data_IF_596683895205
#
_entry.id   IF_596683895205
#
_cell.length_a   1.000
_cell.length_b   1.000
_cell.length_c   1.000
_cell.angle_alpha   90.00
_cell.angle_beta   90.00
_cell.angle_gamma   90.00
#
_symmetry.space_group_name_H-M   'P 1'
#
loop_
_entity.id
_entity.type
_entity.pdbx_description
1 polymer ?
#
# COMPACT_ATOMS: atom_id res chain seq x y z
N UNK A 1 22.12 73.55 -35.47
CA UNK A 1 21.23 73.25 -36.67
C UNK A 1 21.96 71.87 -37.60
N UNK A 2 21.53 70.95 -37.88
CA UNK A 2 22.15 69.80 -38.69
C UNK A 2 23.30 68.77 -38.10
N UNK A 3 23.18 67.82 -37.16
CA UNK A 3 23.61 66.49 -37.92
C UNK A 3 23.02 65.53 -37.46
N UNK A 4 23.43 64.79 -38.84
CA UNK A 4 22.09 63.23 -39.35
C UNK A 4 23.32 62.08 -38.81
N UNK A 5 22.91 61.18 -37.86
CA UNK A 5 23.87 59.90 -37.71
C UNK A 5 22.59 58.95 -38.21
N UNK A 6 24.00 57.88 -38.81
CA UNK A 6 23.89 57.28 -40.00
C UNK A 6 23.20 55.50 -39.30
N UNK A 7 22.77 54.68 -40.46
CA UNK A 7 22.16 53.75 -40.13
C UNK A 7 23.25 52.34 -40.56
N UNK A 8 23.15 51.73 -39.62
CA UNK A 8 24.12 50.82 -39.96
C UNK A 8 23.95 49.13 -39.60
N UNK A 9 23.54 48.61 -40.52
CA UNK A 9 22.88 47.37 -40.98
C UNK A 9 23.48 46.31 -39.75
N UNK A 10 22.36 45.45 -39.31
CA UNK A 10 22.68 44.41 -38.60
C UNK A 10 22.62 42.87 -39.11
N UNK A 11 23.32 42.27 -39.07
CA UNK A 11 23.15 40.84 -40.30
C UNK A 11 22.18 40.16 -39.61
N UNK A 12 21.56 39.49 -40.67
CA UNK A 12 20.62 38.75 -40.47
C UNK A 12 21.09 37.12 -40.20
N UNK A 13 20.77 36.40 -39.04
CA UNK A 13 20.80 35.20 -38.57
C UNK A 13 20.13 34.15 -39.82
N UNK A 14 20.61 33.49 -40.35
CA UNK A 14 19.91 32.67 -40.68
C UNK A 14 20.02 31.29 -40.06
N UNK A 15 18.16 30.52 -40.21
CA UNK A 15 17.58 29.76 -39.09
C UNK A 15 17.84 28.35 -39.51
N UNK A 16 18.56 27.61 -39.09
CA UNK A 16 19.39 26.25 -38.83
C UNK A 16 18.29 25.43 -39.28
N UNK A 17 18.47 24.38 -40.21
CA UNK A 17 17.01 23.64 -40.59
C UNK A 17 16.60 22.49 -39.58
N UNK A 18 15.55 22.70 -38.71
CA UNK A 18 15.20 21.90 -37.91
C UNK A 18 14.61 20.58 -38.68
N UNK A 19 15.62 19.46 -38.03
CA UNK A 19 15.45 17.84 -38.33
C UNK A 19 14.47 17.27 -37.42
N UNK A 20 12.93 17.01 -37.71
CA UNK A 20 12.26 16.61 -37.17
C UNK A 20 13.25 15.12 -36.57
N UNK A 21 13.49 14.89 -35.22
CA UNK A 21 13.50 13.48 -34.46
C UNK A 21 12.76 12.85 -34.90
N UNK A 22 12.64 11.92 -35.51
CA UNK A 22 11.64 10.55 -36.02
C UNK A 22 11.59 10.04 -34.06
N UNK A 23 10.60 10.02 -33.69
CA UNK A 23 10.71 9.11 -32.21
C UNK A 23 10.22 7.82 -33.03
N UNK A 24 10.94 6.73 -33.28
CA UNK A 24 10.84 5.11 -32.99
C UNK A 24 10.62 5.35 -31.56
N UNK A 25 9.27 5.14 -31.41
CA UNK A 25 8.11 4.27 -30.33
C UNK A 25 8.96 3.25 -30.35
N UNK A 26 10.09 2.48 -29.77
CA UNK A 26 10.09 1.50 -29.45
C UNK A 26 8.99 0.46 -28.71
N UNK A 27 8.89 0.04 -29.71
CA UNK A 27 7.91 -1.02 -29.01
C UNK A 27 7.48 -1.90 -27.83
N UNK A 28 6.61 -2.14 -26.87
CA UNK A 28 6.94 -3.09 -25.82
C UNK A 28 7.45 -4.05 -26.13
N UNK A 29 8.67 -4.31 -25.38
CA UNK A 29 9.36 -5.62 -25.43
C UNK A 29 8.35 -6.72 -25.12
N UNK A 30 8.64 -7.58 -26.18
CA UNK A 30 7.85 -9.09 -26.11
C UNK A 30 7.71 -9.44 -24.69
N UNK A 31 9.02 -9.43 -23.34
CA UNK A 31 9.13 -10.57 -22.58
C UNK A 31 8.00 -9.26 -21.24
N UNK A 32 8.22 -8.05 -21.58
CA UNK A 32 7.01 -6.99 -21.27
C UNK A 32 6.06 -7.50 -21.44
N UNK A 33 5.39 -7.78 -22.58
CA UNK A 33 4.16 -7.73 -23.35
C UNK A 33 3.76 -8.99 -22.68
N UNK A 34 4.43 -10.52 -22.31
CA UNK A 34 3.66 -11.80 -21.95
C UNK A 34 3.61 -11.42 -20.50
N UNK A 35 4.57 -11.13 -19.77
CA UNK A 35 4.41 -9.98 -18.33
C UNK A 35 3.28 -10.21 -18.15
N UNK A 36 2.61 -8.76 -18.41
CA UNK A 36 1.73 -8.02 -18.84
C UNK A 36 0.24 -9.16 -18.92
N UNK A 37 0.34 -9.93 -19.89
CA UNK A 37 -0.43 -11.02 -20.09
C UNK A 37 -0.78 -12.02 -19.03
N UNK A 38 0.34 -12.71 -18.99
CA UNK A 38 0.09 -13.61 -17.06
C UNK A 38 -0.61 -12.65 -16.27
N UNK A 39 -0.40 -11.59 -15.89
CA UNK A 39 -0.86 -10.51 -15.00
C UNK A 39 -2.28 -10.59 -15.23
N UNK A 40 -2.44 -9.70 -16.65
CA UNK A 40 -3.79 -9.85 -16.54
C UNK A 40 -5.03 -11.05 -16.95
N UNK A 41 -4.15 -12.36 -17.16
CA UNK A 41 -4.84 -13.37 -16.79
C UNK A 41 -5.18 -13.96 -15.12
N UNK A 42 -4.62 -13.73 -14.79
CA UNK A 42 -4.58 -13.69 -12.98
C UNK A 42 -5.72 -13.03 -12.89
N UNK A 43 -6.01 -11.69 -13.15
CA UNK A 43 -6.53 -10.61 -13.09
C UNK A 43 -8.15 -10.79 -12.96
N UNK A 44 -8.18 -11.48 -14.35
CA UNK A 44 -9.44 -12.59 -14.87
C UNK A 44 -10.14 -13.48 -13.82
N UNK A 45 -8.74 -14.28 -13.63
CA UNK A 45 -8.91 -15.55 -12.58
C UNK A 45 -9.51 -15.05 -11.19
N UNK A 46 -8.97 -14.30 -10.49
CA UNK A 46 -9.36 -13.31 -9.32
C UNK A 46 -10.36 -13.33 -8.99
N UNK A 47 -10.96 -12.07 -10.34
CA UNK A 47 -12.68 -11.98 -10.28
C UNK A 47 -13.40 -12.83 -10.71
N UNK A 48 -12.74 -13.91 -11.32
CA UNK A 48 -13.90 -15.15 -12.02
C UNK A 48 -13.98 -15.88 -10.21
N UNK A 49 -12.79 -15.89 -9.43
CA UNK A 49 -13.41 -17.07 -8.33
C UNK A 49 -13.64 -15.90 -6.65
N UNK A 50 -13.68 -15.36 -6.87
CA UNK A 50 -14.13 -13.93 -5.89
C UNK A 50 -15.82 -14.24 -5.50
N UNK A 51 -16.32 -14.10 -5.99
CA UNK A 51 -18.12 -14.63 -5.60
C UNK A 51 -18.39 -16.18 -5.17
N UNK A 52 -17.82 -16.77 -5.55
CA UNK A 52 -18.06 -18.08 -4.80
C UNK A 52 -16.52 -18.26 -3.55
N UNK A 53 -15.63 -17.60 -3.46
CA UNK A 53 -15.45 -17.56 -2.83
C UNK A 53 -15.71 -16.19 -1.24
N UNK A 54 -16.64 -15.21 -1.71
CA UNK A 54 -17.60 -14.63 -0.87
C UNK A 54 -18.70 -15.32 -0.10
N UNK A 55 -19.22 -15.96 -0.93
CA UNK A 55 -20.41 -16.95 -0.65
C UNK A 55 -20.38 -17.74 0.41
N UNK A 56 -18.87 -17.76 1.03
CA UNK A 56 -18.46 -19.02 2.45
C UNK A 56 -18.05 -18.18 3.43
N UNK A 57 -18.60 -16.72 3.36
CA UNK A 57 -17.87 -15.69 4.26
C UNK A 57 -19.43 -14.20 3.96
N UNK A 58 -20.66 -14.45 4.44
CA UNK A 58 -21.34 -14.08 4.20
C UNK A 58 -21.38 -13.13 5.39
N UNK A 59 -20.71 -13.36 6.05
CA UNK A 59 -20.44 -11.89 7.31
C UNK A 59 -19.64 -10.73 6.81
N UNK A 60 -18.65 -10.97 5.26
CA UNK A 60 -18.18 -9.97 5.27
C UNK A 60 -19.02 -9.24 3.91
N UNK A 61 -18.98 -8.02 3.85
CA UNK A 61 -19.53 -7.11 2.67
C UNK A 61 -17.81 -6.52 1.74
N UNK A 62 -17.64 -7.29 0.58
CA UNK A 62 -16.19 -6.75 0.30
C UNK A 62 -16.67 -6.04 -1.30
N UNK A 63 -18.21 -5.38 -1.19
CA UNK A 63 -18.38 -4.69 -2.20
C UNK A 63 -18.63 -3.16 -1.42
N UNK A 64 -18.59 -2.94 -0.32
CA UNK A 64 -19.18 -1.96 0.24
C UNK A 64 -17.74 -0.97 0.24
N UNK A 65 -17.86 0.35 0.28
CA UNK A 65 -16.66 1.64 0.58
C UNK A 65 -16.89 2.55 1.25
N UNK A 66 -16.30 3.40 1.78
CA UNK A 66 -16.80 4.85 1.82
C UNK A 66 -15.57 6.06 1.59
N UNK A 67 -16.40 6.90 0.79
CA UNK A 67 -15.41 8.08 0.40
C UNK A 67 -15.32 8.97 1.37
N UNK A 68 -14.20 9.33 2.07
CA UNK A 68 -13.77 10.54 2.87
C UNK A 68 -13.50 11.63 2.52
N UNK A 69 -13.40 13.40 2.51
CA UNK A 69 -12.57 14.04 2.97
C UNK A 69 -11.77 14.71 3.83
N UNK A 70 -10.60 14.85 3.91
CA UNK A 70 -9.99 14.99 4.86
C UNK A 70 -10.57 16.59 5.63
N UNK A 71 -10.56 17.54 4.13
CA UNK A 71 -11.18 18.49 5.03
C UNK A 71 -12.31 18.70 5.47
N UNK A 72 -13.13 17.76 5.49
CA UNK A 72 -14.62 17.54 6.52
C UNK A 72 -14.36 16.36 7.35
N UNK A 73 -13.41 15.64 7.56
CA UNK A 73 -12.73 15.02 8.54
C UNK A 73 -12.44 15.83 9.87
N UNK A 74 -12.66 15.77 10.88
CA UNK A 74 -12.62 15.95 12.50
C UNK A 74 -11.44 15.33 12.68
N UNK A 75 -10.67 16.49 13.59
CA UNK A 75 -9.38 15.93 14.09
C UNK A 75 -9.85 14.60 15.02
N UNK A 76 -8.52 13.63 15.37
CA UNK A 76 -8.71 13.08 16.74
C UNK A 76 -8.80 13.28 17.71
N UNK A 77 -9.79 12.44 18.12
CA UNK A 77 -9.91 13.37 19.54
C UNK A 77 -8.80 12.30 20.83
N UNK A 78 -7.64 13.33 21.53
CA UNK A 78 -6.82 12.57 22.25
C UNK A 78 -7.17 11.90 23.62
N UNK A 79 -8.05 12.13 24.01
CA UNK A 79 -8.99 11.45 24.98
C UNK A 79 -9.08 10.18 24.85
N UNK A 80 -8.85 9.83 23.67
CA UNK A 80 -9.19 8.02 22.72
C UNK A 80 -8.50 7.94 22.57
N UNK A 81 -6.73 8.23 22.72
CA UNK A 81 -6.11 7.85 22.20
C UNK A 81 -5.58 6.55 22.89
N UNK A 82 -5.46 5.23 22.47
CA UNK A 82 -5.45 3.93 23.30
C UNK A 82 -4.18 3.17 23.64
N UNK A 83 -3.43 4.22 24.01
CA UNK A 83 -2.18 4.18 25.09
C UNK A 83 -1.48 3.06 25.02
N UNK A 84 -1.04 2.26 24.11
CA UNK A 84 -0.27 0.99 23.66
C UNK A 84 1.03 1.47 24.75
N UNK A 85 1.58 0.69 25.19
CA UNK A 85 2.58 0.09 26.91
C UNK A 85 3.61 -0.23 25.37
N UNK A 86 4.87 0.60 25.34
CA UNK A 86 6.22 -0.14 24.26
C UNK A 86 6.71 -1.72 25.28
N UNK A 87 6.41 -2.85 24.77
CA UNK A 87 7.22 -3.70 25.37
C UNK A 87 8.79 -3.72 25.66
N UNK A 88 9.71 -3.01 24.64
CA UNK A 88 10.44 -2.52 25.40
C UNK A 88 10.95 -1.39 25.90
N UNK A 89 10.12 -0.51 26.71
CA UNK A 89 10.24 -0.03 27.75
C UNK A 89 8.97 0.09 28.43
N UNK A 90 8.75 -0.60 29.63
CA UNK A 90 7.85 -0.60 30.01
C UNK A 90 7.48 0.37 31.04
N UNK A 91 6.15 0.90 30.87
CA UNK A 91 5.67 2.12 31.62
C UNK A 91 6.09 3.64 30.36
N UNK A 92 6.49 3.54 29.33
CA UNK A 92 6.19 4.46 28.38
C UNK A 92 5.03 3.96 27.10
N UNK A 93 4.25 4.79 26.83
CA UNK A 93 3.15 4.67 25.98
C UNK A 93 3.73 5.22 24.50
N UNK A 94 3.56 4.31 23.38
CA UNK A 94 3.89 4.60 21.98
C UNK A 94 3.36 3.37 21.09
N UNK A 95 3.67 3.88 20.43
CA UNK A 95 3.84 2.69 18.59
C UNK A 95 4.85 2.33 18.31
N UNK A 96 4.99 0.62 18.15
CA UNK A 96 5.66 0.32 17.60
C UNK A 96 6.41 0.23 16.11
N UNK A 97 7.57 0.73 15.70
CA UNK A 97 7.59 1.17 14.19
C UNK A 97 8.66 -0.52 13.37
N UNK A 98 7.91 -1.14 12.58
CA UNK A 98 8.99 -1.72 11.64
C UNK A 98 9.02 -1.38 10.20
N UNK A 99 10.23 -1.42 9.41
CA UNK A 99 10.35 -1.01 8.62
C UNK A 99 11.06 -2.96 7.58
N UNK A 100 10.13 -3.33 6.66
CA UNK A 100 9.89 -4.56 5.89
C UNK A 100 10.35 -4.49 4.74
N UNK A 101 11.08 -5.77 3.93
CA UNK A 101 10.98 -5.54 2.27
C UNK A 101 10.41 -6.80 2.31
N UNK A 102 8.50 -6.11 2.53
CA UNK A 102 7.61 -6.96 1.86
C UNK A 102 6.61 -6.56 1.24
N UNK A 103 5.77 -7.36 0.76
CA UNK A 103 4.37 -6.55 0.21
C UNK A 103 3.72 -6.44 0.98
N UNK A 104 2.40 -5.36 0.82
CA UNK A 104 1.61 -4.25 1.31
C UNK A 104 0.51 -5.53 2.52
N UNK A 105 0.33 -6.70 1.40
CA UNK A 105 -0.55 -7.73 2.23
C UNK A 105 0.47 -8.90 2.69
N UNK A 106 1.56 -9.17 2.24
CA UNK A 106 2.24 -9.99 3.32
C UNK A 106 2.76 -9.60 4.72
N UNK A 107 2.94 -8.01 4.74
CA UNK A 107 3.27 -7.41 5.89
C UNK A 107 1.85 -7.56 6.84
N UNK A 108 0.97 -7.11 6.02
CA UNK A 108 -0.69 -7.41 6.89
C UNK A 108 -0.71 -8.91 7.48
N UNK A 109 -0.73 -9.14 7.00
CA UNK A 109 -1.02 -11.25 7.11
C UNK A 109 0.00 -11.28 8.66
N UNK A 110 1.26 -10.73 8.12
CA UNK A 110 2.27 -11.36 9.36
C UNK A 110 2.13 -10.60 11.09
N UNK A 111 1.17 -9.09 10.72
CA UNK A 111 0.95 -8.15 11.53
C UNK A 111 -0.61 -8.86 12.26
N UNK A 112 -0.99 -9.17 11.58
CA UNK A 112 -2.62 -10.19 12.06
C UNK A 112 -2.27 -11.04 12.51
N UNK A 113 -1.20 -12.10 12.09
CA UNK A 113 -0.75 -13.43 12.83
C UNK A 113 -0.30 -13.15 14.33
N UNK A 114 0.44 -12.26 14.18
CA UNK A 114 1.09 -11.83 15.44
C UNK A 114 0.01 -10.66 16.30
N UNK A 115 -1.16 -10.55 16.02
CA UNK A 115 -2.24 -10.01 16.69
C UNK A 115 -3.27 -10.64 17.80
N UNK A 116 -2.77 -12.22 16.67
CA UNK A 116 -4.28 -13.65 17.28
C UNK A 116 -3.21 -14.03 17.80
N UNK A 117 -1.84 -14.25 18.05
CA UNK A 117 -0.96 -14.90 18.65
C UNK A 117 -0.54 -14.32 20.30
N UNK A 118 -0.48 -12.67 20.07
CA UNK A 118 -0.60 -12.55 21.29
C UNK A 118 -1.57 -12.01 22.40
N UNK A 119 -1.08 -12.79 23.71
CA UNK A 119 -2.53 -13.22 24.43
C UNK A 119 -2.93 -11.65 24.77
N UNK A 120 -4.33 -11.47 24.68
CA UNK A 120 -5.08 -10.23 25.11
C UNK A 120 -4.07 -9.46 26.12
N UNK A 121 -3.06 -8.26 25.82
CA UNK A 121 -2.74 -7.32 26.20
C UNK A 121 -3.43 -7.55 27.67
N UNK A 122 -3.02 -7.28 28.85
CA UNK A 122 -3.60 -7.21 30.14
C UNK A 122 -3.89 -5.75 30.24
N UNK A 123 -5.10 -5.31 30.13
CA UNK A 123 -5.71 -3.95 30.71
C UNK A 123 -4.96 -3.19 31.22
N UNK A 124 -4.24 -2.17 30.93
CA UNK A 124 -3.33 -1.30 31.97
C UNK A 124 -4.57 -0.06 32.34
N UNK A 125 -4.15 0.21 33.15
CA UNK A 125 -4.91 1.19 34.84
C UNK A 125 -5.96 2.55 33.89
N UNK A 126 -7.10 2.08 33.75
CA UNK A 126 -7.72 3.80 33.79
C UNK A 126 -8.24 3.82 32.68
N UNK A 127 -8.60 2.99 31.65
CA UNK A 127 -9.28 2.83 30.14
C UNK A 127 -9.89 2.05 30.31
N UNK A 128 -11.31 2.19 29.56
CA UNK A 128 -12.40 0.98 29.54
C UNK A 128 -12.13 0.30 28.62
N UNK A 129 -11.73 -1.10 28.65
CA UNK A 129 -11.47 -2.14 27.90
C UNK A 129 -11.63 -2.75 26.88
N UNK A 130 -11.66 -1.60 25.83
CA UNK A 130 -12.26 -1.80 24.36
C UNK A 130 -11.70 -3.34 24.03
N UNK A 131 -11.76 -4.35 23.36
CA UNK A 131 -10.78 -5.59 22.72
C UNK A 131 -10.27 -4.62 21.32
N UNK A 132 -8.64 -4.82 21.79
CA UNK A 132 -7.61 -4.95 20.50
C UNK A 132 -8.58 -5.28 18.97
N UNK A 133 -8.49 -4.01 17.81
CA UNK A 133 -8.97 -4.42 17.26
C UNK A 133 -8.19 -5.29 16.15
N UNK A 134 -8.32 -6.40 15.82
CA UNK A 134 -7.90 -7.50 14.86
C UNK A 134 -7.42 -7.09 13.57
N UNK A 135 -8.07 -6.06 12.88
CA UNK A 135 -8.16 -5.62 11.61
C UNK A 135 -6.85 -4.74 11.56
N UNK A 136 -6.26 -5.49 10.41
CA UNK A 136 -4.61 -4.40 9.97
C UNK A 136 -5.08 -3.47 9.27
N UNK A 137 -5.25 -2.56 9.16
CA UNK A 137 -5.45 -1.14 7.98
C UNK A 137 -4.09 -1.32 7.21
N UNK A 138 -4.45 -1.38 5.88
CA UNK A 138 -3.54 -1.44 4.94
C UNK A 138 -3.79 0.08 3.71
N UNK A 139 -2.67 1.28 3.66
CA UNK A 139 -2.73 1.93 2.88
C UNK A 139 -2.52 1.48 1.79
N UNK A 140 -3.51 1.67 0.74
CA UNK A 140 -3.38 1.42 -0.92
C UNK A 140 -2.86 3.14 -1.98
N UNK A 141 -2.05 2.79 -2.30
CA UNK A 141 -1.36 4.27 -3.43
C UNK A 141 -2.05 4.40 -4.41
N UNK A 142 -3.26 4.47 -4.51
CA UNK A 142 -4.26 3.89 -5.15
C UNK A 142 -4.38 5.77 -5.90
N UNK A 143 -4.29 4.75 -7.83
CA UNK A 143 -5.00 6.05 -8.75
C UNK A 143 -6.21 6.71 -8.48
N UNK A 144 -6.04 8.08 -8.79
CA UNK A 144 -6.72 9.23 -8.32
C UNK A 144 -7.87 9.01 -9.75
N UNK A 145 -7.73 8.40 -10.91
CA UNK A 145 -8.52 8.69 -11.95
C UNK A 145 -9.20 6.92 -12.39
N UNK A 146 -8.48 5.73 -11.93
CA UNK A 146 -9.03 4.69 -12.37
C UNK A 146 -8.91 3.37 -11.33
N UNK A 147 -10.45 2.72 -11.21
CA UNK A 147 -10.31 1.88 -9.92
C UNK A 147 -9.29 1.02 -9.96
N UNK A 148 -8.19 0.38 -8.79
CA UNK A 148 -7.97 -0.28 -9.16
C UNK A 148 -6.17 -0.16 -10.20
N UNK A 149 -5.81 0.83 -10.35
CA UNK A 149 -5.11 0.94 -11.69
C UNK A 149 -5.30 0.62 -12.94
N UNK A 150 -3.94 0.18 -13.44
CA UNK A 150 -3.97 -0.43 -14.74
C UNK A 150 -4.29 -2.44 -14.85
N UNK A 151 -4.63 -2.84 -12.99
CA UNK A 151 -4.95 -4.17 -12.53
C UNK A 151 -5.04 -5.24 -13.80
N UNK A 152 -6.33 -4.48 -14.68
CA UNK A 152 -6.53 -5.58 -15.69
C UNK A 152 -6.02 -5.65 -17.26
N UNK A 153 -5.07 -4.84 -17.02
CA UNK A 153 -4.16 -4.99 -18.63
C UNK A 153 -2.93 -5.48 -17.82
N UNK A 154 -2.48 -6.01 -16.84
CA UNK A 154 -1.27 -6.33 -16.30
C UNK A 154 -0.42 -5.38 -15.84
N UNK A 155 -0.50 -4.28 -15.55
CA UNK A 155 0.49 -2.97 -15.03
C UNK A 155 0.76 -3.99 -13.33
N UNK A 156 1.78 -2.54 -12.97
CA UNK A 156 2.57 -3.50 -12.13
C UNK A 156 2.86 -2.72 -11.33
N UNK A 157 2.10 -1.94 -9.81
CA UNK A 157 2.66 -1.08 -9.01
C UNK A 157 2.19 -1.67 -7.44
N UNK A 158 1.68 -1.09 -7.01
CA UNK A 158 1.56 -1.31 -4.85
C UNK A 158 -0.16 -1.48 -5.51
N UNK A 159 -1.10 -0.66 -5.80
CA UNK A 159 -2.23 -1.02 -5.86
C UNK A 159 -3.10 -2.12 -6.94
N UNK A 160 -2.38 -2.42 -7.92
CA UNK A 160 -2.34 -3.38 -8.85
C UNK A 160 -1.79 -5.23 -8.03
N UNK A 161 -0.43 -4.65 -7.33
CA UNK A 161 -0.36 -5.92 -6.25
C UNK A 161 -1.42 -6.28 -5.43
N UNK A 162 -2.20 -5.11 -4.86
CA UNK A 162 -3.31 -5.65 -3.81
C UNK A 162 -4.52 -6.06 -4.57
N UNK A 163 -4.71 -5.54 -5.78
CA UNK A 163 -6.30 -5.91 -6.85
C UNK A 163 -6.27 -7.10 -7.09
N UNK A 164 -4.72 -7.86 -7.58
CA UNK A 164 -4.19 -9.10 -8.28
C UNK A 164 -4.68 -9.91 -6.76
N UNK A 165 -4.72 -9.27 -5.97
CA UNK A 165 -4.59 -10.52 -4.65
C UNK A 165 -5.86 -10.52 -3.95
N UNK A 166 -6.43 -9.66 -4.00
CA UNK A 166 -7.33 -9.78 -2.54
C UNK A 166 -9.18 -9.39 -3.70
N UNK A 167 -10.00 -9.02 -2.89
CA UNK A 167 -11.15 -8.68 -3.35
C UNK A 167 -11.30 -6.90 -3.52
N UNK A 168 -9.88 -6.31 -2.53
CA UNK A 168 -10.68 -4.76 -3.38
C UNK A 168 -10.98 -4.36 -4.56
N UNK A 169 -10.78 -4.19 -5.28
CA UNK A 169 -11.39 -4.56 -6.91
C UNK A 169 -12.72 -4.17 -7.13
N UNK A 170 -13.59 -4.90 -5.84
CA UNK A 170 -15.23 -4.91 -5.48
C UNK A 170 -15.42 -4.06 -4.66
N UNK A 171 -15.26 -3.14 -4.20
CA UNK A 171 -15.11 -1.74 -3.62
C UNK A 171 -14.67 -0.97 -3.93
N UNK A 172 -13.99 -0.88 -4.94
CA UNK A 172 -13.71 0.61 -6.22
C UNK A 172 -14.58 1.07 -6.90
N UNK A 173 -15.81 1.85 -6.90
CA UNK A 173 -16.92 1.54 -7.51
C UNK A 173 -16.44 3.01 -8.59
N UNK A 174 -17.08 2.80 -9.62
CA UNK A 174 -16.73 3.92 -10.82
C UNK A 174 -16.72 5.05 -10.21
N UNK A 175 -18.00 5.17 -9.38
CA UNK A 175 -18.78 6.38 -9.00
C UNK A 175 -18.01 7.20 -8.77
N UNK A 176 -17.11 7.26 -7.92
CA UNK A 176 -15.90 7.69 -6.79
C UNK A 176 -14.80 8.62 -7.68
N UNK A 177 -14.64 7.82 -9.12
CA UNK A 177 -13.89 8.31 -9.76
C UNK A 177 -13.84 9.10 -11.32
N UNK A 178 -12.89 10.22 -11.57
CA UNK A 178 -11.77 10.72 -10.59
C UNK A 178 -12.06 11.05 -9.66
N UNK A 179 -11.63 11.15 -8.14
CA UNK A 179 -11.84 11.82 -7.13
C UNK A 179 -10.97 12.68 -7.17
N UNK A 180 -11.01 13.96 -5.80
CA UNK A 180 -10.33 15.06 -6.45
C UNK A 180 -9.18 14.69 -4.77
N UNK A 181 -8.01 15.83 -4.59
CA UNK A 181 -7.19 16.03 -3.39
C UNK A 181 -7.97 15.55 -2.07
N UNK A 182 -7.17 15.21 -1.47
CA UNK A 182 -7.14 14.93 0.18
C UNK A 182 -8.83 13.88 0.06
N UNK A 183 -9.11 13.23 -0.75
CA UNK A 183 -10.26 12.42 -0.94
C UNK A 183 -9.45 11.01 -0.48
N UNK A 184 -9.98 10.28 0.06
CA UNK A 184 -9.66 8.57 0.22
C UNK A 184 -11.08 7.97 0.18
N UNK A 185 -10.67 6.76 0.21
CA UNK A 185 -11.95 5.61 -0.20
C UNK A 185 -11.35 4.37 1.55
N UNK A 186 -12.45 4.32 2.42
CA UNK A 186 -12.32 3.27 2.78
C UNK A 186 -13.04 1.89 2.88
N UNK A 187 -12.53 0.79 2.71
CA UNK A 187 -12.78 -0.53 2.22
C UNK A 187 -12.78 -1.43 3.71
N UNK A 188 -13.75 -1.41 4.57
CA UNK A 188 -13.91 -2.29 5.60
C UNK A 188 -13.15 -4.18 5.37
N UNK A 189 -14.10 -4.30 4.77
CA UNK A 189 -13.87 -5.78 4.17
C UNK A 189 -12.80 -6.33 3.24
N UNK A 190 -11.56 -6.55 2.84
CA UNK A 190 -10.93 -7.40 1.96
C UNK A 190 -10.32 -8.46 2.55
N UNK A 191 -10.84 -9.71 1.54
CA UNK A 191 -10.00 -10.86 1.52
C UNK A 191 -8.88 -10.94 1.12
N UNK A 192 -8.12 -11.70 1.37
CA UNK A 192 -6.84 -11.45 0.66
C UNK A 192 -6.97 -12.64 0.32
N UNK A 193 -6.89 -13.34 -1.33
CA UNK A 193 -7.15 -14.79 -1.64
C UNK A 193 -5.99 -15.18 -2.54
N UNK A 194 -4.79 -14.55 -2.37
CA UNK A 194 -3.64 -15.14 -3.69
C UNK A 194 -2.60 -14.70 -2.50
N UNK A 195 -1.64 -15.60 -2.63
CA UNK A 195 0.17 -15.36 -2.27
C UNK A 195 0.79 -14.24 -3.05
N UNK A 196 1.51 -13.65 -2.29
CA UNK A 196 2.47 -12.42 -3.90
C UNK A 196 2.86 -12.76 -4.44
N UNK A 197 3.06 -12.16 -5.73
CA UNK A 197 4.01 -12.05 -6.88
C UNK A 197 5.03 -12.83 -7.15
N UNK A 198 5.68 -12.68 -5.99
CA UNK A 198 7.20 -13.58 -5.89
C UNK A 198 6.57 -15.33 -5.56
N UNK A 199 5.80 -15.73 -4.65
CA UNK A 199 5.30 -16.29 -4.64
C UNK A 199 4.59 -17.22 -5.42
N UNK A 200 4.52 -16.33 -6.85
CA UNK A 200 3.34 -17.24 -7.78
C UNK A 200 2.17 -17.22 -7.94
N UNK A 201 1.86 -16.07 -7.22
CA UNK A 201 0.09 -15.90 -7.13
C UNK A 201 -0.71 -16.79 -6.69
N UNK A 202 -0.38 -17.70 -6.51
CA UNK A 202 -1.49 -18.91 -5.98
C UNK A 202 -2.55 -18.59 -5.09
N UNK A 203 -3.56 -19.31 -5.32
CA UNK A 203 -5.00 -18.76 -4.77
C UNK A 203 -4.31 -19.90 -3.42
N UNK A 204 -5.38 -19.04 -2.31
CA UNK A 204 -4.51 -19.27 -0.64
C UNK A 204 -5.90 -20.46 -0.08
N UNK A 205 -6.73 -20.36 -1.15
CA UNK A 205 -7.46 -21.36 -0.38
C UNK A 205 -8.02 -22.99 -1.74
N UNK A 206 -8.14 -23.91 -0.71
CA UNK A 206 -7.59 -24.90 -1.28
C UNK A 206 -8.53 -25.69 -2.20
N UNK A 207 -8.02 -25.77 -3.30
CA UNK A 207 -8.77 -26.69 -4.26
C UNK A 207 -10.11 -27.66 -3.50
N UNK A 208 -11.23 -27.80 -4.33
CA UNK A 208 -12.12 -28.50 -3.67
C UNK A 208 -11.83 -30.26 -4.04
N UNK A 209 -10.24 -30.96 -4.31
CA UNK A 209 -10.14 -32.36 -4.54
C UNK A 209 -9.60 -32.62 -3.48
N UNK A 210 -9.19 -31.66 -2.21
CA UNK A 210 -7.78 -32.08 -1.34
C UNK A 210 -8.53 -31.97 -0.35
N UNK A 211 -8.93 -32.94 1.04
CA UNK A 211 -9.43 -32.93 2.40
C UNK A 211 -8.42 -32.73 3.20
N UNK A 212 -7.06 -32.41 3.07
CA UNK A 212 -6.07 -31.98 4.03
C UNK A 212 -5.44 -31.01 4.05
N UNK A 213 -5.62 -29.74 3.25
CA UNK A 213 -5.20 -28.53 3.93
C UNK A 213 -5.62 -27.52 4.57
N UNK A 214 -4.53 -27.32 5.94
CA UNK A 214 -5.45 -26.46 6.48
C UNK A 214 -5.72 -25.43 6.47
N UNK A 215 -7.35 -25.07 7.62
CA UNK A 215 -7.95 -24.21 6.82
C UNK A 215 -7.20 -22.62 6.66
N UNK A 216 -7.83 -22.49 5.32
CA UNK A 216 -7.32 -21.21 5.12
C UNK A 216 -7.61 -20.08 6.03
N UNK A 217 -6.38 -19.42 6.81
CA UNK A 217 -6.36 -18.09 7.27
C UNK A 217 -6.57 -16.93 5.98
N UNK A 218 -7.51 -17.02 6.04
CA UNK A 218 -8.52 -16.14 4.87
C UNK A 218 -8.31 -14.52 6.27
N UNK A 219 -7.25 -13.51 5.76
CA UNK A 219 -7.01 -13.04 6.52
C UNK A 219 -7.55 -11.47 5.66
N UNK A 220 -8.69 -11.21 6.61
CA UNK A 220 -9.61 -10.14 6.46
C UNK A 220 -8.81 -9.42 6.96
N UNK A 221 -8.09 -8.14 5.75
CA UNK A 221 -7.84 -6.78 6.14
C UNK A 221 -8.71 -5.58 6.00
N UNK A 222 -8.83 -4.64 6.53
CA UNK A 222 -8.86 -3.22 5.89
C UNK A 222 -8.55 -2.46 4.84
N UNK A 223 -8.76 -2.14 3.76
CA UNK A 223 -7.48 -0.90 3.08
C UNK A 223 -8.48 0.33 2.88
N UNK A 224 -7.28 1.13 3.19
CA UNK A 224 -8.12 3.11 3.09
C UNK A 224 -6.83 3.23 1.66
N UNK A 225 -8.19 3.43 0.63
CA UNK A 225 -7.16 3.64 -0.11
C UNK A 225 -7.17 5.39 -0.54
N UNK A 226 -6.08 5.86 -0.74
CA UNK A 226 -5.46 7.55 -0.80
C UNK A 226 -4.83 7.16 -2.34
N UNK A 227 -4.67 8.96 -2.76
CA UNK A 227 -3.60 9.55 -3.51
C UNK A 227 -2.86 10.21 -2.80
N UNK A 228 -1.78 9.95 -3.27
CA UNK A 228 -0.31 10.68 -2.44
C UNK A 228 -0.66 12.16 -2.84
N UNK A 229 -1.18 12.84 -1.88
CA UNK A 229 -1.19 14.60 -2.37
C UNK A 229 0.23 15.04 -2.09
N UNK A 230 0.39 15.51 -3.21
CA UNK A 230 1.62 16.28 -2.45
C UNK A 230 1.62 17.69 -1.96
N UNK A 231 1.29 17.52 -0.61
CA UNK A 231 1.42 18.85 -0.16
C UNK A 231 2.55 19.24 0.61
N UNK A 232 3.11 20.23 -0.35
CA UNK A 232 4.46 21.05 -0.50
C UNK A 232 3.72 21.99 1.46
N UNK A 233 4.17 21.13 2.34
CA UNK A 233 4.42 21.79 3.83
C UNK A 233 5.36 22.87 4.20
N UNK A 234 5.30 24.58 3.83
CA UNK A 234 6.47 25.13 4.31
C UNK A 234 6.94 24.73 5.58
N UNK A 235 7.94 24.93 5.37
CA UNK A 235 8.63 25.39 6.87
C UNK A 235 8.60 24.39 8.06
N UNK A 236 9.45 23.24 8.46
CA UNK A 236 10.11 22.51 9.22
C UNK A 236 10.57 23.51 10.03
N UNK A 237 10.09 22.88 11.67
CA UNK A 237 11.00 23.28 12.78
C UNK A 237 11.54 21.52 13.03
N UNK A 238 13.01 21.51 13.08
CA UNK A 238 13.21 20.12 13.68
C UNK A 238 13.40 19.78 14.98
N UNK A 239 12.56 18.52 15.30
CA UNK A 239 12.68 17.94 16.44
C UNK A 239 13.64 17.37 16.57
N UNK A 240 14.54 17.63 17.92
CA UNK A 240 15.23 16.81 18.21
C UNK A 240 15.16 15.62 18.52
N UNK A 241 16.06 14.94 17.54
CA UNK A 241 16.49 13.27 17.78
C UNK A 241 17.71 13.10 18.33
N UNK A 242 17.80 12.31 19.93
CA UNK A 242 18.73 11.97 20.87
C UNK A 242 18.61 10.33 20.42
N UNK A 243 20.01 10.81 19.36
CA UNK A 243 20.28 8.69 19.67
C UNK A 243 21.25 8.60 20.42
N UNK A 244 21.15 7.41 21.58
CA UNK A 244 22.13 6.81 22.06
C UNK A 244 22.90 5.65 21.28
N UNK A 245 23.86 5.93 21.07
CA UNK A 245 24.63 5.30 20.39
C UNK A 245 25.93 4.26 21.08
N UNK A 246 25.02 3.10 21.03
CA UNK A 246 25.92 2.26 22.27
C UNK A 246 27.58 1.98 21.14
N UNK A 247 28.51 1.71 22.04
CA UNK A 247 29.70 1.46 21.48
C UNK A 247 29.80 -0.29 21.06
N UNK A 248 30.51 -0.60 20.01
CA UNK A 248 30.51 -1.95 19.72
C UNK A 248 31.56 -3.02 20.81
N UNK A 249 30.19 -4.07 20.95
CA UNK A 249 30.83 -5.22 22.16
C UNK A 249 31.84 -5.83 21.03
N UNK A 250 33.24 -6.21 21.84
CA UNK A 250 33.92 -7.10 21.47
C UNK A 250 32.97 -8.89 21.28
N UNK A 251 33.56 -9.52 20.77
CA UNK A 251 33.03 -11.12 20.74
C UNK A 251 33.98 -11.50 21.86
N UNK A 252 33.10 -12.51 22.83
CA UNK A 252 33.68 -13.38 23.75
C UNK A 252 32.74 -14.69 23.96
N UNK A 253 33.80 -15.57 23.46
CA UNK A 253 33.65 -16.95 23.91
C UNK A 253 32.20 -17.72 23.57
N UNK A 254 32.59 -18.45 21.75
CA UNK A 254 31.28 -19.77 21.79
C UNK A 254 32.07 -20.83 22.83
N UNK A 255 31.50 -21.72 23.24
CA UNK A 255 31.57 -22.80 23.67
C UNK A 255 31.78 -23.90 22.95
N UNK A 256 32.91 -24.98 22.63
CA UNK A 256 33.24 -25.74 21.97
C UNK A 256 32.14 -26.76 22.52
N UNK A 257 31.67 -27.48 21.74
CA UNK A 257 30.64 -29.03 21.82
C UNK A 257 32.10 -30.13 21.30
N UNK A 258 32.51 -30.46 22.02
CA UNK A 258 33.64 -31.70 21.74
C UNK A 258 32.25 -33.19 21.56
N UNK A 259 32.50 -33.63 20.67
CA UNK A 259 32.23 -35.40 20.31
C UNK A 259 30.80 -35.87 20.93
#
# INVERSE_FOLDING_TARGET
>A
MTDTSRDSQRPKNRPHPYHPRHKHSMGIPPHVQARRAALAAIAKETKAVLPAILSQLPHLDATMSYQENLSETKPLDPAKCPGFILTSDPGTCGTLVKVLNEDSLDAAIMMGESLTQQPQAQPQIGTSSSPRNQRVLVLNLASEKQPGGGWLTGAVAQEEAICYRSSLALSLHKQYYPWGALTGLYTRDVVVIRSSMGSGHRLLLPSPSNSQSPTPSSASSSVVAASPATATTATTTPATVTSSTSPPQTPADLPLLSV
#
